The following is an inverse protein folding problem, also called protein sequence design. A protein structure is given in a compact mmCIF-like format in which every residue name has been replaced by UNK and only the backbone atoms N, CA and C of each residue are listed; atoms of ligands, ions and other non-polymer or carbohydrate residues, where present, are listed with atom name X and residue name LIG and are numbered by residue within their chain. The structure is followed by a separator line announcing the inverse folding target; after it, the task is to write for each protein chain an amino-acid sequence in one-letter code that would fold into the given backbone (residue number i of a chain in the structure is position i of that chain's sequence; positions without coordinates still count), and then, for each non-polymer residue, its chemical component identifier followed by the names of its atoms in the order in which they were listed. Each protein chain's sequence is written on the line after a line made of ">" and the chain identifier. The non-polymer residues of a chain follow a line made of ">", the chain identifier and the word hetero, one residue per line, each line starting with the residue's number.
data_IF_642320235989
#
_entry.id   IF_642320235989
#
_cell.length_a   1.000
_cell.length_b   1.000
_cell.length_c   1.000
_cell.angle_alpha   90.00
_cell.angle_beta   90.00
_cell.angle_gamma   90.00
#
_symmetry.space_group_name_H-M   'P 1'
#
loop_
_entity.id
_entity.type
_entity.pdbx_description
1 polymer ?
#
# COMPACT_ATOMS: atom_id res chain seq x y z
N UNK A 1 -19.50 6.80 14.43
CA UNK A 1 -18.17 6.05 13.55
C UNK A 1 -16.92 7.27 13.45
N UNK A 2 -16.22 7.20 14.29
CA UNK A 2 -15.15 7.79 14.03
C UNK A 2 -13.86 6.95 13.54
N UNK A 3 -13.46 7.84 12.29
CA UNK A 3 -12.47 7.56 11.70
C UNK A 3 -11.34 8.38 11.84
N UNK A 4 -10.47 7.94 12.65
CA UNK A 4 -8.97 8.67 13.49
C UNK A 4 -8.73 7.60 13.55
N UNK A 5 -7.69 7.61 13.60
CA UNK A 5 -5.87 7.04 13.63
C UNK A 5 -5.19 7.83 14.12
N UNK A 6 -4.30 7.64 14.99
CA UNK A 6 -2.66 8.08 15.22
C UNK A 6 -1.50 7.49 15.46
N UNK A 7 -0.65 7.62 14.48
CA UNK A 7 0.96 7.08 14.45
C UNK A 7 2.16 7.50 15.10
N UNK A 8 2.34 7.40 15.91
CA UNK A 8 3.86 7.85 16.52
C UNK A 8 4.50 7.96 15.74
N UNK A 9 5.95 8.42 15.19
CA UNK A 9 6.90 8.78 14.18
C UNK A 9 7.91 9.18 15.61
N UNK A 10 8.76 8.40 15.01
CA UNK A 10 9.90 9.09 16.29
C UNK A 10 11.85 8.60 15.20
N UNK A 11 12.40 9.55 15.66
CA UNK A 11 13.92 9.89 14.56
C UNK A 11 14.17 8.42 15.66
N UNK A 12 14.80 7.75 14.72
CA UNK A 12 15.62 6.38 15.06
C UNK A 12 16.81 5.81 16.09
N UNK A 13 17.62 7.34 16.27
CA UNK A 13 18.30 6.96 17.32
C UNK A 13 17.99 7.34 18.80
N UNK A 14 16.91 8.52 18.79
CA UNK A 14 16.03 9.03 19.73
C UNK A 14 15.08 7.53 20.53
N UNK A 15 14.36 7.09 19.46
CA UNK A 15 13.82 5.70 20.17
C UNK A 15 14.48 4.52 20.67
N UNK A 16 15.85 4.41 20.30
CA UNK A 16 16.61 3.60 20.67
C UNK A 16 17.70 3.48 22.28
N UNK A 17 17.63 5.47 22.31
CA UNK A 17 18.47 5.92 23.18
C UNK A 17 17.62 5.78 24.79
N UNK A 18 16.25 5.63 24.49
CA UNK A 18 15.16 5.87 25.44
C UNK A 18 15.10 4.42 25.67
N UNK A 19 15.21 3.03 25.11
CA UNK A 19 14.98 1.70 24.71
C UNK A 19 13.39 1.35 24.74
N UNK A 20 12.69 2.49 23.46
CA UNK A 20 11.49 2.04 22.70
C UNK A 20 11.12 0.67 22.07
N UNK A 21 10.71 0.23 21.98
CA UNK A 21 10.33 -1.37 20.65
C UNK A 21 9.82 -0.37 19.76
N UNK A 22 10.67 -0.33 18.32
CA UNK A 22 10.78 -0.06 17.16
C UNK A 22 9.88 -1.01 16.71
N UNK A 23 8.85 -1.04 15.61
CA UNK A 23 8.07 -2.26 15.15
C UNK A 23 9.01 -2.02 13.61
N UNK A 24 9.30 -0.92 12.72
CA UNK A 24 9.62 -1.21 11.37
C UNK A 24 10.49 0.81 11.28
N UNK A 25 10.91 1.00 10.05
CA UNK A 25 11.35 2.27 9.68
C UNK A 25 10.37 2.49 8.95
N UNK A 26 10.38 4.08 8.83
CA UNK A 26 9.25 4.67 7.67
C UNK A 26 10.44 5.05 6.46
N UNK A 27 10.82 4.32 5.33
CA UNK A 27 12.31 4.45 4.63
C UNK A 27 11.69 5.50 3.19
N UNK A 28 10.48 5.32 3.09
CA UNK A 28 10.33 6.38 1.77
C UNK A 28 9.20 6.89 2.10
N UNK A 29 8.92 8.27 0.86
CA UNK A 29 7.66 8.32 0.85
C UNK A 29 7.35 9.00 -0.37
N UNK A 30 6.43 9.33 -1.26
CA UNK A 30 5.78 9.90 -2.70
C UNK A 30 4.44 10.70 -2.85
N UNK A 31 4.48 11.58 -3.51
CA UNK A 31 3.63 12.45 -3.57
C UNK A 31 3.36 12.58 -4.68
N UNK A 32 2.05 12.86 -5.20
CA UNK A 32 1.86 13.32 -6.42
C UNK A 32 0.02 13.69 -6.94
N UNK A 33 0.10 14.26 -8.13
CA UNK A 33 -1.83 14.58 -8.31
C UNK A 33 -1.71 14.34 -9.54
N UNK A 34 -3.01 13.59 -9.95
CA UNK A 34 -3.20 13.19 -11.33
C UNK A 34 -3.55 14.45 -12.41
N UNK A 35 -3.98 15.78 -11.89
CA UNK A 35 -4.79 16.83 -12.63
C UNK A 35 -5.08 16.17 -14.00
N UNK A 36 -6.26 15.42 -13.45
CA UNK A 36 -7.14 14.76 -14.38
C UNK A 36 -8.41 14.65 -14.33
N UNK A 37 -9.09 14.51 -12.96
CA UNK A 37 -10.28 14.88 -12.74
C UNK A 37 -10.68 14.82 -11.44
N UNK A 38 -11.73 15.72 -10.84
CA UNK A 38 -12.06 16.01 -9.18
C UNK A 38 -12.52 14.16 -8.41
N UNK A 39 -12.46 13.17 -8.97
CA UNK A 39 -13.25 12.17 -7.96
C UNK A 39 -12.37 11.08 -8.97
N UNK A 40 -12.30 10.69 -10.10
CA UNK A 40 -11.97 10.00 -10.66
C UNK A 40 -10.42 10.15 -10.67
N UNK A 41 -9.33 8.94 -10.94
CA UNK A 41 -7.67 8.42 -11.19
C UNK A 41 -7.85 8.73 -12.24
N UNK A 42 -6.85 9.08 -12.68
CA UNK A 42 -6.12 8.86 -14.17
C UNK A 42 -6.34 7.45 -15.10
N UNK A 43 -6.82 7.43 -15.91
CA UNK A 43 -7.16 5.81 -16.11
C UNK A 43 -6.09 5.03 -16.41
N UNK A 44 -5.01 5.39 -16.52
CA UNK A 44 -3.83 4.64 -17.14
C UNK A 44 -3.16 4.83 -15.39
N UNK A 45 -3.42 4.94 -14.40
CA UNK A 45 -3.06 5.38 -13.21
C UNK A 45 -1.47 6.22 -13.12
N UNK A 46 -1.15 7.26 -13.67
CA UNK A 46 0.50 7.55 -14.33
C UNK A 46 0.14 8.38 -12.41
N UNK A 47 -0.28 8.81 -11.87
CA UNK A 47 -0.22 9.84 -10.44
C UNK A 47 0.27 8.88 -9.61
N UNK A 48 -0.57 7.60 -9.51
CA UNK A 48 -0.38 6.40 -8.94
C UNK A 48 1.35 5.99 -8.84
N UNK A 49 2.15 5.43 -10.27
CA UNK A 49 2.90 5.36 -10.89
C UNK A 49 4.25 6.07 -10.29
N UNK A 50 3.54 7.75 -10.22
CA UNK A 50 4.42 8.95 -9.77
C UNK A 50 4.82 8.48 -8.26
N UNK A 51 3.36 8.49 -7.66
CA UNK A 51 3.87 8.40 -6.25
C UNK A 51 4.99 7.76 -5.70
N UNK A 52 4.33 6.32 -6.14
CA UNK A 52 5.34 4.60 -5.67
C UNK A 52 6.85 5.18 -6.20
N UNK A 53 6.93 5.19 -7.78
CA UNK A 53 8.60 5.40 -7.84
C UNK A 53 9.19 6.52 -7.07
N UNK A 54 8.60 7.68 -6.51
CA UNK A 54 9.17 8.98 -6.35
C UNK A 54 8.92 8.10 -4.18
N UNK A 55 8.34 7.50 -3.91
CA UNK A 55 8.50 6.44 -2.54
C UNK A 55 9.94 5.80 -2.94
N UNK A 56 9.84 4.58 -3.46
CA UNK A 56 10.99 3.98 -3.69
C UNK A 56 12.22 4.85 -4.05
N UNK A 57 12.14 5.63 -4.88
CA UNK A 57 13.49 6.39 -5.01
C UNK A 57 14.25 6.85 -3.29
N UNK A 58 13.08 8.15 -2.80
CA UNK A 58 13.01 8.63 -1.47
C UNK A 58 14.16 7.66 -0.35
N UNK A 59 13.42 6.10 -0.61
CA UNK A 59 13.84 4.73 0.36
C UNK A 59 15.36 4.61 -0.25
N UNK A 60 15.28 4.62 -1.53
CA UNK A 60 16.82 4.18 -1.69
C UNK A 60 16.79 2.84 -2.08
N UNK A 61 15.72 1.98 -2.35
CA UNK A 61 15.63 0.63 -2.55
C UNK A 61 15.31 0.17 -4.07
N UNK A 62 15.13 -0.37 -4.26
CA UNK A 62 14.81 -1.04 -5.98
C UNK A 62 13.61 -1.78 -5.68
N UNK A 63 12.82 -1.81 -7.22
CA UNK A 63 11.25 -2.24 -6.82
C UNK A 63 10.96 -3.52 -6.26
N UNK A 64 12.13 -4.39 -6.69
CA UNK A 64 12.38 -5.91 -6.18
C UNK A 64 12.57 -6.40 -4.51
N UNK A 65 13.16 -5.18 -4.16
CA UNK A 65 12.85 -4.75 -2.95
C UNK A 65 11.42 -5.13 -2.06
N UNK A 66 10.40 -4.69 -2.76
CA UNK A 66 9.30 -4.64 -2.16
C UNK A 66 8.49 -6.16 -2.23
N UNK A 67 7.90 -6.69 -0.72
CA UNK A 67 7.20 -7.74 -1.26
C UNK A 67 5.86 -7.91 -0.66
N UNK A 68 5.57 -6.48 0.04
CA UNK A 68 3.58 -6.46 0.11
C UNK A 68 3.34 -4.76 -0.32
N UNK A 69 2.19 -5.19 -0.88
CA UNK A 69 1.71 -3.78 -1.44
C UNK A 69 0.09 -3.83 -0.74
N UNK A 70 -0.31 -2.69 0.36
CA UNK A 70 -1.32 -2.34 0.68
C UNK A 70 -2.01 -1.55 -0.21
N UNK A 71 -2.28 -1.71 -1.32
CA UNK A 71 -3.47 -0.98 -2.48
C UNK A 71 -4.75 -0.10 -1.72
N UNK A 72 -4.86 1.46 -2.38
CA UNK A 72 -5.80 1.83 -1.93
C UNK A 72 -7.10 1.39 -2.14
N UNK A 73 -7.25 0.15 -3.31
CA UNK A 73 -8.49 -0.96 -3.55
C UNK A 73 -9.73 -0.67 -3.16
N UNK A 74 -11.00 0.43 -3.24
CA UNK A 74 -12.20 0.95 -3.14
C UNK A 74 -12.89 -0.35 -3.31
N UNK A 75 -12.71 -0.56 -4.16
CA UNK A 75 -13.76 -1.73 -4.85
C UNK A 75 -14.57 -0.92 -6.20
N UNK A 76 -14.14 -0.15 -6.71
CA UNK A 76 -14.47 0.76 -7.62
C UNK A 76 -13.96 0.07 -9.11
N UNK A 77 -14.76 0.02 -10.13
CA UNK A 77 -14.67 0.17 -11.26
C UNK A 77 -13.24 0.94 -12.01
N UNK A 78 -13.43 2.50 -11.75
CA UNK A 78 -12.29 3.41 -12.08
C UNK A 78 -11.34 3.11 -11.15
N UNK A 79 -11.16 2.72 -9.96
CA UNK A 79 -9.86 2.79 -9.18
C UNK A 79 -9.34 1.48 -9.04
N UNK A 80 -10.03 0.40 -8.77
CA UNK A 80 -9.04 -0.83 -8.64
C UNK A 80 -8.15 -1.28 -9.82
N UNK A 81 -8.53 -1.38 -11.60
CA UNK A 81 -7.85 -1.35 -12.68
C UNK A 81 -6.98 -0.73 -12.66
N UNK A 82 -7.13 0.65 -12.97
CA UNK A 82 -6.11 1.59 -13.00
C UNK A 82 -4.63 1.71 -12.11
N UNK A 83 -5.27 1.09 -10.53
CA UNK A 83 -3.74 1.07 -9.46
C UNK A 83 -3.31 -0.24 -9.76
N UNK A 84 -3.54 -1.24 -9.99
CA UNK A 84 -3.13 -2.21 -10.14
C UNK A 84 -2.17 -2.07 -11.63
N UNK A 85 -2.70 -1.56 -12.69
CA UNK A 85 -1.72 -1.70 -13.74
C UNK A 85 -0.65 -0.40 -13.16
N UNK A 86 -0.85 0.52 -12.27
CA UNK A 86 0.21 1.34 -11.67
C UNK A 86 1.38 0.53 -11.02
N UNK A 87 0.36 -0.38 -10.42
CA UNK A 87 1.43 -1.47 -9.53
C UNK A 87 2.33 -2.12 -10.42
N UNK A 88 2.07 -2.84 -11.65
CA UNK A 88 2.82 -3.35 -11.91
C UNK A 88 3.43 -2.96 -13.31
N UNK A 89 3.09 -1.58 -13.34
CA UNK A 89 3.70 -0.72 -14.21
C UNK A 89 5.33 -0.06 -13.74
N UNK A 90 5.04 0.27 -12.00
CA UNK A 90 6.42 0.21 -11.04
C UNK A 90 7.11 -0.91 -10.91
N UNK A 91 6.78 -2.21 -11.00
CA UNK A 91 7.45 -3.21 -10.24
C UNK A 91 7.88 -4.49 -11.41
N UNK A 92 6.87 -3.91 -12.44
CA UNK A 92 7.62 -4.81 -13.97
C UNK A 92 7.35 -6.39 -13.27
N UNK A 93 8.07 -7.32 -13.57
CA UNK A 93 8.03 -8.72 -13.19
C UNK A 93 7.73 -9.17 -12.31
N UNK A 94 8.57 -8.46 -11.03
CA UNK A 94 8.46 -8.67 -9.90
C UNK A 94 7.25 -8.38 -9.42
N UNK A 95 6.27 -7.98 -9.62
CA UNK A 95 5.01 -7.87 -9.39
C UNK A 95 4.19 -9.29 -8.96
N UNK A 96 4.64 -10.33 -10.15
CA UNK A 96 3.76 -11.48 -9.64
C UNK A 96 4.74 -12.54 -8.61
N UNK A 97 5.89 -12.05 -7.70
CA UNK A 97 6.06 -12.32 -6.71
C UNK A 97 6.00 -11.69 -5.44
N UNK A 98 5.29 -10.65 -5.09
CA UNK A 98 4.68 -10.34 -4.30
C UNK A 98 2.99 -10.45 -4.03
N UNK A 99 2.89 -10.18 -2.36
CA UNK A 99 1.56 -10.17 -2.00
C UNK A 99 0.99 -8.47 -2.45
N UNK A 100 -0.52 -8.44 -2.86
CA UNK A 100 -0.78 -7.26 -2.73
C UNK A 100 -2.47 -7.86 -1.84
N UNK A 101 -2.76 -6.40 -1.16
CA UNK A 101 -4.20 -7.01 -0.64
C UNK A 101 -4.63 -5.30 -0.31
N UNK A 102 -6.36 -5.01 -0.17
CA UNK A 102 -6.84 -3.93 0.40
C UNK A 102 -7.23 -4.38 1.19
N UNK A 103 -6.93 -3.69 2.49
CA UNK A 103 -7.56 -3.83 3.87
C UNK A 103 -8.67 -3.04 3.98
N UNK A 104 -9.26 -2.66 2.86
CA UNK A 104 -10.74 -1.93 3.49
C UNK A 104 -11.63 -2.88 3.01
N UNK A 105 -11.34 -3.89 2.75
CA UNK A 105 -12.47 -4.93 2.43
C UNK A 105 -13.25 -5.45 3.85
N UNK A 106 -11.53 -5.17 4.89
CA UNK A 106 -12.21 -5.35 6.27
C UNK A 106 -12.56 -4.58 7.09
N UNK A 107 -12.19 -3.37 7.14
CA UNK A 107 -12.48 -2.33 7.72
C UNK A 107 -13.35 -0.96 7.07
N UNK A 108 -13.41 -1.59 5.80
CA UNK A 108 -14.26 -0.11 5.05
C UNK A 108 -13.27 0.90 4.74
N UNK A 109 -13.63 2.14 3.99
CA UNK A 109 -13.28 3.34 3.42
C UNK A 109 -12.97 4.14 5.09
N UNK A 110 -11.63 4.31 5.65
CA UNK A 110 -11.87 5.11 6.73
C UNK A 110 -11.58 6.61 6.52
N UNK A 111 -11.29 6.87 5.04
CA UNK A 111 -11.62 8.47 4.46
C UNK A 111 -10.18 9.12 5.60
N UNK A 112 -10.04 9.68 6.07
CA UNK A 112 -9.25 10.71 6.35
C UNK A 112 -8.06 9.34 7.67
N UNK A 113 -8.65 8.60 8.18
CA UNK A 113 -7.92 7.29 9.17
C UNK A 113 -7.32 6.00 8.24
N UNK A 114 -8.14 6.27 6.83
CA UNK A 114 -7.64 5.06 6.23
C UNK A 114 -5.84 4.48 6.10
N UNK A 115 -4.86 5.69 5.80
CA UNK A 115 -3.87 5.45 5.44
C UNK A 115 -3.36 5.06 6.97
N UNK A 116 -3.42 5.82 7.58
CA UNK A 116 -2.90 5.26 8.85
C UNK A 116 -3.72 3.90 9.62
N UNK A 117 -4.49 3.35 8.74
CA UNK A 117 -5.32 2.16 9.42
C UNK A 117 -4.43 0.76 8.39
N UNK A 118 -3.78 1.69 7.34
CA UNK A 118 -3.57 0.83 5.92
C UNK A 118 -1.60 0.79 6.49
N UNK A 119 -1.03 1.51 7.14
CA UNK A 119 0.21 1.30 7.72
C UNK A 119 0.53 0.37 9.17
N UNK A 120 -0.80 0.23 9.52
CA UNK A 120 -0.61 -0.21 11.28
C UNK A 120 -0.96 -1.65 9.61
N UNK A 121 -1.48 -2.51 8.70
CA UNK A 121 -1.68 -3.57 7.97
C UNK A 121 -0.03 -3.92 7.86
N UNK A 122 0.19 -3.15 7.30
CA UNK A 122 1.60 -3.13 6.70
C UNK A 122 2.71 -3.40 8.14
N UNK A 123 2.81 -2.56 8.92
CA UNK A 123 3.76 -2.85 10.04
C UNK A 123 3.46 -4.33 11.42
N UNK A 124 1.93 -4.49 11.02
CA UNK A 124 1.26 -5.89 11.36
C UNK A 124 2.04 -6.83 10.07
N UNK A 125 1.83 -6.63 9.22
CA UNK A 125 2.80 -7.98 8.03
C UNK A 125 4.27 -7.68 8.58
N UNK A 126 4.47 -6.88 8.66
CA UNK A 126 6.37 -6.75 8.89
C UNK A 126 6.75 -7.34 10.21
N UNK A 127 5.93 -7.01 11.26
CA UNK A 127 6.09 -7.87 12.52
C UNK A 127 5.27 -8.88 12.90
N UNK A 128 4.61 -9.47 12.15
CA UNK A 128 3.97 -11.35 12.33
C UNK A 128 4.53 -12.31 11.18
N UNK A 129 4.77 -11.63 10.03
CA UNK A 129 4.86 -12.70 8.69
C UNK A 129 3.40 -13.06 8.28
N UNK A 130 2.58 -12.27 8.17
CA UNK A 130 0.98 -12.71 7.57
C UNK A 130 1.06 -11.52 7.15
N UNK A 131 0.41 -11.58 5.55
CA UNK A 131 -0.34 -10.93 5.00
C UNK A 131 -1.62 -10.98 5.05
N UNK A 132 -2.48 -9.71 5.36
CA UNK A 132 -3.70 -9.19 5.42
C UNK A 132 -4.70 -9.67 4.10
N UNK A 133 -5.49 -10.48 4.12
CA UNK A 133 -6.30 -10.68 3.23
C UNK A 133 -7.03 -9.50 2.49
N UNK A 134 -7.38 -9.82 1.07
CA UNK A 134 -8.80 -9.24 0.80
C UNK A 134 -10.06 -10.20 0.79
N UNK A 135 -10.65 -9.37 1.64
CA UNK A 135 -12.18 -10.55 1.90
C UNK A 135 -13.38 -10.49 1.17
N UNK A 136 -14.08 -11.04 0.85
CA UNK A 136 -15.44 -11.28 0.22
C UNK A 136 -15.17 -11.01 -1.17
N UNK A 137 -14.24 -11.48 -1.75
CA UNK A 137 -13.97 -11.70 -3.44
C UNK A 137 -14.52 -12.84 -3.44
N UNK A 138 -15.20 -12.61 -4.30
CA UNK A 138 -15.96 -14.36 -5.10
C UNK A 138 -15.97 -14.15 -6.47
N UNK A 139 -16.17 -13.47 -7.21
CA UNK A 139 -15.65 -13.29 -8.71
C UNK A 139 -14.56 -12.63 -8.88
N UNK A 140 -13.68 -12.39 -9.14
CA UNK A 140 -12.38 -11.83 -9.76
C UNK A 140 -12.55 -11.06 -11.14
N UNK A 141 -12.68 -9.52 -11.20
CA UNK A 141 -12.97 -8.86 -12.26
C UNK A 141 -12.26 -9.37 -13.54
N UNK A 142 -12.52 -9.88 -15.07
CA UNK A 142 -11.78 -10.47 -16.10
C UNK A 142 -11.03 -9.46 -16.19
N UNK A 143 -10.90 -8.34 -16.37
CA UNK A 143 -10.11 -7.38 -16.89
C UNK A 143 -8.41 -7.62 -15.59
N UNK A 144 -8.79 -8.21 -14.76
CA UNK A 144 -7.52 -8.45 -13.67
C UNK A 144 -6.76 -9.60 -14.13
N UNK A 145 -6.00 -9.66 -13.55
CA UNK A 145 -4.66 -10.48 -14.38
C UNK A 145 -4.46 -11.28 -13.37
N UNK A 146 -5.14 -12.73 -13.75
CA UNK A 146 -5.32 -13.33 -12.60
C UNK A 146 -4.08 -13.80 -11.94
N UNK A 147 -2.66 -14.18 -12.96
CA UNK A 147 -1.20 -14.27 -12.19
C UNK A 147 -0.91 -13.05 -10.81
N UNK A 148 -1.55 -12.17 -10.52
CA UNK A 148 -1.36 -11.34 -9.26
C UNK A 148 -1.69 -12.24 -7.92
N UNK A 149 -0.82 -12.48 -6.73
CA UNK A 149 -1.32 -12.83 -5.78
C UNK A 149 -1.83 -11.48 -5.27
N UNK A 150 -3.26 -11.63 -5.11
CA UNK A 150 -4.01 -10.76 -4.52
C UNK A 150 -4.49 -10.79 -3.24
N UNK A 151 -3.89 -11.43 -2.76
CA UNK A 151 -4.11 -12.57 -1.22
C UNK A 151 -5.96 -12.60 -0.81
N UNK A 152 -6.83 -13.05 -1.97
CA UNK A 152 -7.91 -13.33 -1.56
C UNK A 152 -8.23 -14.17 -0.43
N UNK A 153 -9.21 -13.78 0.24
CA UNK A 153 -9.84 -14.41 1.17
C UNK A 153 -9.44 -14.77 2.43
N UNK A 154 -7.78 -15.46 2.25
CA UNK A 154 -7.02 -16.02 3.44
C UNK A 154 -5.97 -15.42 3.25
N UNK A 155 -5.42 -15.05 4.96
CA UNK A 155 -4.29 -14.37 5.18
C UNK A 155 -3.28 -15.51 4.54
N UNK A 156 -1.63 -14.99 4.15
CA UNK A 156 -1.01 -15.51 3.65
C UNK A 156 0.45 -15.40 4.63
N UNK A 157 0.89 -16.43 5.05
CA UNK A 157 2.43 -16.16 5.56
C UNK A 157 3.38 -15.71 4.67
N UNK A 158 4.53 -14.62 5.21
CA UNK A 158 5.55 -14.58 3.83
C UNK A 158 6.53 -12.97 5.14
N UNK A 159 7.89 -13.39 4.84
CA UNK A 159 8.31 -12.49 5.38
C UNK A 159 8.87 -11.39 5.07
N UNK A 160 7.59 -10.52 5.31
CA UNK A 160 7.94 -9.03 4.74
C UNK A 160 8.66 -8.35 5.26
N UNK A 161 9.60 -8.40 4.38
CA UNK A 161 11.01 -6.99 5.02
C UNK A 161 10.37 -5.67 4.26
N UNK A 162 9.59 -5.32 3.37
CA UNK A 162 9.54 -4.15 2.54
C UNK A 162 8.05 -4.03 2.39
N UNK A 163 7.53 -3.31 2.84
CA UNK A 163 5.86 -2.93 2.68
C UNK A 163 5.93 -2.12 2.03
N UNK A 164 5.12 -1.66 0.92
CA UNK A 164 4.53 -0.19 0.02
C UNK A 164 2.85 0.12 0.37
N UNK A 165 2.82 0.96 0.81
CA UNK A 165 0.70 1.61 1.55
C UNK A 165 0.79 2.36 0.44
N UNK A 166 -0.55 2.42 0.03
CA UNK A 166 -0.90 3.39 -1.48
C UNK A 166 -2.17 4.08 -0.89
N UNK A 167 -2.30 5.15 -0.75
CA UNK A 167 -3.20 6.45 -0.42
C UNK A 167 -3.98 7.03 -1.75
N UNK A 168 -5.11 7.05 -2.35
CA UNK A 168 -5.31 8.04 -2.97
C UNK A 168 -7.05 8.91 -3.13
N UNK A 169 -6.93 10.02 -3.32
CA UNK A 169 -7.80 10.57 -2.58
C UNK A 169 -8.42 11.93 -3.75
N UNK A 170 -9.28 12.44 -3.62
CA UNK A 170 -10.61 12.94 -4.32
C UNK A 170 -9.96 14.27 -4.49
N UNK A 171 -9.87 14.87 -5.81
CA UNK A 171 -8.62 16.11 -6.27
C UNK A 171 -7.88 15.38 -6.65
N UNK A 172 -7.56 14.53 -6.82
CA UNK A 172 -6.36 13.40 -7.91
C UNK A 172 -5.11 13.15 -6.96
N UNK A 173 -5.17 13.14 -5.57
CA UNK A 173 -4.00 13.57 -4.29
C UNK A 173 -4.02 11.86 -4.55
N UNK A 174 -2.28 11.62 -5.09
CA UNK A 174 -1.74 9.91 -5.08
C UNK A 174 -0.51 10.26 -3.45
N UNK A 175 -0.26 9.65 -2.59
CA UNK A 175 0.44 9.44 -1.75
C UNK A 175 0.79 8.14 -1.54
N UNK A 176 2.27 7.59 -1.65
CA UNK A 176 2.69 6.15 -1.25
C UNK A 176 3.70 6.49 -0.26
N UNK A 177 3.71 5.53 0.43
CA UNK A 177 4.58 5.15 2.00
C UNK A 177 5.42 3.82 2.14
N UNK A 178 6.75 3.57 2.43
CA UNK A 178 7.15 2.50 2.34
C UNK A 178 7.96 2.22 3.87
N UNK A 179 6.97 1.35 3.60
CA UNK A 179 7.91 0.57 5.79
C UNK A 179 9.25 -0.42 5.83
N UNK A 180 9.67 -0.51 6.26
CA UNK A 180 10.79 -1.52 6.48
C UNK A 180 11.35 -2.35 7.55
N UNK A 181 11.51 -3.30 7.63
CA UNK A 181 11.69 -4.21 8.75
C UNK A 181 13.64 -3.10 8.87
N UNK A 182 13.59 -3.80 10.28
CA UNK A 182 14.62 -3.46 11.19
C UNK A 182 15.95 -4.81 11.09
#
# INVERSE_FOLDING_TARGET
>A
MYKRQALIFEEYEHAKARGARIYCEVVGSGCSADAYHFTAPHPEGKGAMKSMRDAIKDAGIKPEDIDYVNVHGTSTPAGDIPELKAVAGVLGDHVYNINISSTKSMTGHLLGAAGAAEALACIFAITHGVVPPTINCENLDPEIDPNLNLTLNKAQKRDVKCALSNTFGFGGHNSSIIFRKL
#
